data_IF_971474924465
#
_entry.id   IF_971474924465
#
_cell.length_a   1.000
_cell.length_b   1.000
_cell.length_c   1.000
_cell.angle_alpha   90.00
_cell.angle_beta   90.00
_cell.angle_gamma   90.00
#
_symmetry.space_group_name_H-M   'P 1'
#
loop_
_entity.id
_entity.type
_entity.pdbx_description
1 polymer ?
#
# COMPACT_ATOMS: atom_id res chain seq x y z
N UNK A 1 4.34 22.36 -20.78
CA UNK A 1 2.92 21.55 -20.35
C UNK A 1 2.28 20.66 -21.33
N UNK A 2 2.38 20.70 -22.44
CA UNK A 2 1.49 19.77 -23.42
C UNK A 2 2.35 18.38 -23.69
N UNK A 3 3.89 18.89 -23.26
CA UNK A 3 4.48 17.47 -23.30
C UNK A 3 4.60 16.30 -22.15
N UNK A 4 3.84 16.88 -20.74
CA UNK A 4 3.83 16.72 -19.75
C UNK A 4 2.33 15.83 -19.85
N UNK A 5 1.80 16.50 -20.12
CA UNK A 5 0.16 16.25 -20.59
C UNK A 5 -0.22 14.80 -21.26
N UNK A 6 1.00 15.02 -22.50
CA UNK A 6 1.04 13.84 -23.84
C UNK A 6 2.09 12.57 -22.58
N UNK A 7 2.97 12.80 -22.46
CA UNK A 7 3.13 11.60 -21.36
C UNK A 7 2.66 11.04 -20.15
N UNK A 8 2.11 11.86 -19.69
CA UNK A 8 0.87 11.31 -18.85
C UNK A 8 0.21 10.57 -19.13
N UNK A 9 -0.72 10.71 -20.72
CA UNK A 9 -1.68 10.32 -21.46
C UNK A 9 -1.27 8.73 -21.83
N UNK A 10 0.28 9.07 -22.35
CA UNK A 10 0.78 7.69 -22.86
C UNK A 10 1.07 6.80 -22.05
N UNK A 11 1.36 7.39 -20.61
CA UNK A 11 1.77 6.33 -19.48
C UNK A 11 0.08 5.50 -18.72
N UNK A 12 -0.95 6.31 -19.50
CA UNK A 12 -2.09 6.11 -19.28
C UNK A 12 -2.50 4.76 -20.36
N UNK A 13 -2.31 5.12 -21.51
CA UNK A 13 -2.38 4.26 -22.83
C UNK A 13 -1.55 2.84 -22.78
N UNK A 14 -0.18 2.95 -22.41
CA UNK A 14 0.18 1.48 -22.24
C UNK A 14 1.41 1.54 -21.26
N UNK A 15 1.48 0.21 -21.12
CA UNK A 15 2.63 0.08 -19.82
C UNK A 15 3.98 0.14 -20.65
N UNK A 16 4.69 1.33 -20.31
CA UNK A 16 5.65 1.95 -20.48
C UNK A 16 7.24 0.88 -20.23
N UNK A 17 8.23 0.20 -20.79
CA UNK A 17 8.74 -0.20 -20.63
C UNK A 17 10.34 0.41 -20.52
N UNK A 18 10.19 1.40 -21.04
CA UNK A 18 11.42 2.74 -20.92
C UNK A 18 11.52 3.26 -19.21
N UNK A 19 9.82 3.20 -18.34
CA UNK A 19 9.78 4.21 -17.41
C UNK A 19 10.69 3.37 -16.00
N UNK A 20 11.95 3.29 -16.46
CA UNK A 20 12.81 2.89 -15.06
C UNK A 20 13.57 3.82 -14.42
N UNK A 21 13.14 4.13 -13.26
CA UNK A 21 13.73 4.68 -12.21
C UNK A 21 14.91 3.52 -11.34
N UNK A 22 16.21 4.01 -10.99
CA UNK A 22 16.90 2.84 -9.94
C UNK A 22 16.49 2.24 -9.25
N UNK A 23 16.51 0.95 -8.98
CA UNK A 23 16.38 0.15 -7.82
C UNK A 23 16.44 0.54 -6.67
N UNK A 24 17.68 1.34 -6.30
CA UNK A 24 18.06 1.53 -4.89
C UNK A 24 17.04 2.92 -4.56
N UNK A 25 17.00 3.94 -5.57
CA UNK A 25 16.00 5.22 -5.29
C UNK A 25 14.16 4.33 -5.03
N UNK A 26 13.86 3.39 -6.02
CA UNK A 26 12.27 2.79 -5.66
C UNK A 26 12.33 2.34 -4.52
N UNK A 27 13.05 1.43 -3.77
CA UNK A 27 13.33 0.69 -2.65
C UNK A 27 13.05 1.62 -1.55
N UNK A 28 14.35 2.85 -1.39
CA UNK A 28 14.10 2.93 -0.55
C UNK A 28 13.62 4.29 -0.17
N UNK A 29 12.62 4.68 -1.71
CA UNK A 29 11.71 5.27 -1.06
C UNK A 29 10.09 4.39 -0.55
N UNK A 30 9.98 3.78 -1.35
CA UNK A 30 9.15 2.47 -0.37
C UNK A 30 9.42 2.10 0.65
N UNK A 31 10.35 1.75 1.22
CA UNK A 31 10.94 1.51 2.63
C UNK A 31 10.30 3.04 3.61
N UNK A 32 11.01 3.76 3.32
CA UNK A 32 10.70 5.22 4.03
C UNK A 32 9.67 5.83 3.66
N UNK A 33 8.26 5.44 3.17
CA UNK A 33 7.19 6.02 3.09
C UNK A 33 6.24 4.94 4.14
N UNK A 34 6.23 3.56 3.63
CA UNK A 34 5.97 2.60 4.94
C UNK A 34 6.55 2.60 6.25
N UNK A 35 7.54 3.09 6.78
CA UNK A 35 8.13 3.36 8.04
C UNK A 35 7.77 4.34 8.32
N UNK A 36 7.61 5.76 7.80
CA UNK A 36 6.57 7.23 7.75
C UNK A 36 5.17 6.54 8.24
N UNK A 37 4.55 6.58 7.63
CA UNK A 37 3.19 6.35 7.50
C UNK A 37 2.90 5.24 8.27
N UNK A 38 3.73 4.21 8.68
CA UNK A 38 3.58 3.47 9.70
C UNK A 38 3.44 4.00 11.19
N UNK A 39 5.24 4.84 11.30
CA UNK A 39 5.26 5.27 12.49
C UNK A 39 3.85 6.37 12.70
N UNK A 40 3.24 7.23 11.74
CA UNK A 40 2.70 8.16 11.75
C UNK A 40 0.96 7.47 12.60
N UNK A 41 0.52 6.21 11.44
CA UNK A 41 -0.38 5.33 12.14
C UNK A 41 -0.63 4.79 13.08
N UNK A 42 0.55 4.65 14.14
CA UNK A 42 0.85 3.63 15.33
C UNK A 42 0.51 4.64 16.06
N UNK A 43 1.56 6.24 16.07
CA UNK A 43 1.80 7.12 17.12
C UNK A 43 -0.11 7.82 17.13
N UNK A 44 -1.08 8.16 16.06
CA UNK A 44 -2.16 8.22 16.37
C UNK A 44 -2.70 7.34 16.90
N UNK A 45 -2.64 6.17 16.70
CA UNK A 45 -3.40 4.86 17.36
C UNK A 45 -3.18 4.67 18.91
N UNK A 46 -2.32 5.21 19.46
CA UNK A 46 -1.31 5.15 20.37
C UNK A 46 -2.30 6.68 21.26
N UNK A 47 -2.07 7.55 21.08
CA UNK A 47 -2.79 9.39 21.47
C UNK A 47 -4.08 9.08 21.72
N UNK A 48 -4.66 8.56 20.25
CA UNK A 48 -6.37 8.56 20.42
C UNK A 48 -7.03 7.17 21.22
N UNK A 49 -6.25 6.00 21.10
CA UNK A 49 -6.92 5.02 21.49
C UNK A 49 -6.26 3.86 22.39
N UNK A 50 -5.30 4.36 23.07
CA UNK A 50 -4.83 3.33 23.89
C UNK A 50 -5.73 3.89 25.28
N UNK A 51 -6.29 3.03 25.98
CA UNK A 51 -6.58 3.09 27.58
C UNK A 51 -5.74 4.04 28.37
N UNK A 52 -4.28 3.72 28.20
CA UNK A 52 -3.02 3.81 28.97
C UNK A 52 -1.64 4.07 28.02
N UNK A 53 -1.81 5.24 28.48
CA UNK A 53 -0.07 5.67 27.65
C UNK A 53 1.33 4.25 28.16
N UNK A 54 1.28 3.79 26.94
CA UNK A 54 2.54 2.99 26.63
C UNK A 54 3.49 3.56 26.40
N UNK A 55 5.20 3.49 26.88
CA UNK A 55 6.22 4.28 26.76
C UNK A 55 6.19 3.27 24.89
N UNK A 56 6.89 3.94 23.59
CA UNK A 56 7.10 3.52 22.71
C UNK A 56 8.14 1.88 22.97
N UNK A 57 8.86 2.15 23.52
CA UNK A 57 10.26 1.52 23.96
C UNK A 57 9.39 0.14 24.09
N UNK A 58 8.42 -0.40 25.11
CA UNK A 58 7.46 -1.55 25.42
C UNK A 58 6.87 -2.01 23.51
N UNK A 59 6.67 -1.14 22.76
CA UNK A 59 5.83 -1.42 22.00
C UNK A 59 6.41 -2.16 20.23
N UNK A 60 7.70 -1.42 20.47
CA UNK A 60 8.69 -1.86 19.64
C UNK A 60 8.96 -2.70 18.29
N UNK A 61 9.03 -3.88 18.98
CA UNK A 61 8.87 -5.29 18.48
C UNK A 61 7.53 -5.72 18.18
N UNK A 62 6.80 -4.98 18.22
CA UNK A 62 5.01 -5.55 18.12
C UNK A 62 5.21 -4.68 16.97
N UNK A 63 5.60 -2.88 16.75
CA UNK A 63 5.67 -1.93 16.04
C UNK A 63 6.78 -2.56 14.70
N UNK A 64 7.92 -3.08 14.97
CA UNK A 64 8.68 -3.71 14.11
C UNK A 64 8.18 -4.95 13.55
N UNK A 65 7.48 -5.64 13.70
CA UNK A 65 6.56 -6.74 13.08
C UNK A 65 5.50 -6.03 12.02
N UNK A 66 4.50 -5.53 12.59
CA UNK A 66 3.98 -4.61 11.68
C UNK A 66 4.30 -3.92 10.68
N UNK A 67 5.66 -3.16 10.81
CA UNK A 67 6.37 -2.62 9.58
C UNK A 67 6.80 -3.69 8.52
N UNK A 68 7.55 -4.28 8.97
CA UNK A 68 7.73 -6.23 8.26
C UNK A 68 6.63 -6.86 7.45
N UNK A 69 5.65 -6.82 8.22
CA UNK A 69 4.43 -7.40 7.58
C UNK A 69 3.92 -6.69 6.08
N UNK A 70 4.36 -5.00 6.79
CA UNK A 70 3.36 -4.12 5.67
C UNK A 70 5.13 -3.94 4.01
N UNK A 71 5.94 -4.21 4.79
CA UNK A 71 6.97 -4.52 3.65
C UNK A 71 6.89 -6.10 3.09
N UNK A 72 6.06 -6.81 3.56
CA UNK A 72 6.03 -8.12 3.09
C UNK A 72 5.10 -8.15 2.02
N UNK A 73 3.68 -7.55 2.21
CA UNK A 73 2.73 -6.62 1.36
C UNK A 73 3.25 -6.14 -0.07
N UNK A 74 4.18 -5.36 0.46
CA UNK A 74 4.03 -4.79 -1.20
C UNK A 74 5.06 -5.53 -1.84
N UNK A 75 6.20 -6.22 -1.48
CA UNK A 75 6.67 -7.07 -2.21
C UNK A 75 6.10 -8.19 -2.88
N UNK A 76 4.88 -8.80 -2.08
CA UNK A 76 4.08 -9.86 -3.02
C UNK A 76 3.25 -9.76 -3.49
N UNK A 77 2.62 -8.76 -3.60
CA UNK A 77 2.09 -7.51 -4.59
C UNK A 77 2.26 -7.55 -5.72
N UNK A 78 4.01 -6.61 -6.03
CA UNK A 78 4.73 -6.48 -6.95
C UNK A 78 4.92 -8.02 -7.67
N UNK A 79 5.43 -9.00 -6.60
CA UNK A 79 6.03 -9.85 -7.48
C UNK A 79 4.55 -11.10 -7.89
N UNK A 80 3.31 -11.12 -7.52
CA UNK A 80 2.36 -11.17 -8.09
C UNK A 80 2.06 -10.72 -9.30
N UNK A 81 1.95 -9.42 -9.09
CA UNK A 81 2.00 -8.67 -10.74
C UNK A 81 2.58 -9.20 -11.56
N UNK A 82 3.90 -9.61 -11.33
CA UNK A 82 5.11 -9.74 -12.12
C UNK A 82 4.75 -11.00 -12.51
N UNK A 83 4.60 -11.78 -11.66
CA UNK A 83 3.73 -13.50 -12.32
C UNK A 83 2.33 -13.26 -13.38
N UNK A 84 1.51 -12.32 -12.89
CA UNK A 84 0.24 -12.50 -13.47
C UNK A 84 0.98 -11.79 -15.25
N UNK A 85 1.76 -10.74 -14.62
CA UNK A 85 1.65 -9.78 -16.45
C UNK A 85 2.18 -11.05 -17.22
N UNK A 86 3.91 -11.74 -16.84
CA UNK A 86 4.14 -12.90 -17.59
C UNK A 86 3.70 -14.06 -17.60
N UNK A 87 2.68 -14.36 -16.92
CA UNK A 87 1.79 -15.70 -17.49
C UNK A 87 0.81 -15.49 -18.39
N UNK A 88 0.21 -14.03 -18.62
CA UNK A 88 -1.31 -13.67 -19.89
C UNK A 88 -0.21 -12.96 -20.74
N UNK A 89 0.17 -12.26 -20.50
CA UNK A 89 1.46 -11.32 -21.37
C UNK A 89 2.39 -12.92 -22.42
N UNK A 90 2.90 -13.44 -21.63
CA UNK A 90 4.26 -13.85 -22.45
C UNK A 90 5.46 -13.54 -22.30
N UNK A 91 5.39 -12.64 -22.12
CA UNK A 91 6.32 -11.32 -22.08
C UNK A 91 6.98 -10.78 -21.21
N UNK A 92 8.37 -10.85 -20.53
CA UNK A 92 8.95 -10.21 -19.12
C UNK A 92 8.76 -8.79 -18.84
N UNK A 93 8.24 -8.50 -18.30
CA UNK A 93 8.54 -6.89 -18.00
C UNK A 93 9.48 -6.67 -16.70
N UNK A 94 10.46 -5.83 -17.27
CA UNK A 94 11.84 -5.27 -16.49
C UNK A 94 10.94 -5.40 -14.96
N UNK A 95 11.47 -6.01 -13.74
CA UNK A 95 11.12 -5.86 -12.23
C UNK A 95 11.08 -4.34 -12.09
N UNK A 96 12.81 -3.52 -12.74
CA UNK A 96 12.65 -1.97 -12.12
C UNK A 96 11.54 -1.23 -13.14
N UNK A 97 10.82 -1.66 -13.93
CA UNK A 97 9.72 -0.83 -14.18
C UNK A 97 8.52 -0.75 -13.64
N UNK A 98 8.21 -2.39 -13.00
CA UNK A 98 7.34 -2.09 -12.19
C UNK A 98 7.24 -1.97 -10.69
N UNK A 99 8.49 -1.80 -10.24
CA UNK A 99 8.61 -1.06 -8.88
C UNK A 99 8.73 0.98 -9.31
N UNK A 100 9.15 1.32 -10.78
CA UNK A 100 9.34 2.53 -10.98
C UNK A 100 7.24 2.82 -10.38
N UNK A 101 6.69 2.37 -11.54
CA UNK A 101 5.63 2.72 -11.22
C UNK A 101 4.72 2.42 -9.58
N UNK A 102 5.22 1.90 -9.45
CA UNK A 102 5.28 1.78 -7.63
C UNK A 102 5.29 2.75 -6.60
N UNK A 103 6.63 2.98 -6.74
CA UNK A 103 7.42 3.69 -6.34
C UNK A 103 6.59 5.40 -6.51
N UNK A 104 6.16 5.99 -7.33
CA UNK A 104 5.60 6.79 -8.08
C UNK A 104 4.23 6.98 -7.72
N UNK A 105 3.35 6.00 -7.78
CA UNK A 105 1.75 6.02 -7.15
C UNK A 105 2.52 5.81 -5.16
N UNK A 106 3.00 4.92 -4.71
CA UNK A 106 3.41 5.34 -3.36
C UNK A 106 3.78 6.22 -3.13
N UNK A 107 4.27 7.31 -3.41
CA UNK A 107 4.47 8.96 -3.70
C UNK A 107 3.37 9.47 -3.17
N UNK A 108 2.24 9.53 -4.35
CA UNK A 108 1.11 10.02 -4.10
C UNK A 108 0.06 9.41 -3.03
N UNK A 109 -0.01 8.12 -2.62
CA UNK A 109 -0.59 7.72 -1.67
C UNK A 109 -0.17 8.14 -0.49
N UNK A 110 1.33 8.16 0.05
CA UNK A 110 2.15 8.56 1.03
C UNK A 110 1.47 10.63 1.14
N UNK A 111 1.20 10.50 0.45
CA UNK A 111 0.78 12.04 0.66
C UNK A 111 -0.74 12.26 0.67
N UNK A 112 -1.32 11.47 0.44
CA UNK A 112 -2.81 11.00 0.63
C UNK A 112 -2.90 10.69 2.27
N UNK A 113 -2.29 9.72 2.66
CA UNK A 113 -2.18 9.21 3.95
C UNK A 113 -1.74 10.33 4.94
N UNK A 114 -0.67 10.91 4.85
CA UNK A 114 -0.31 12.28 5.25
C UNK A 114 -1.20 13.31 5.95
N UNK A 115 -2.02 13.54 5.06
CA UNK A 115 -3.55 14.40 4.56
C UNK A 115 -4.39 13.57 5.88
N UNK A 116 -4.81 12.68 5.49
CA UNK A 116 -5.87 11.87 5.95
C UNK A 116 -5.88 11.72 7.16
N UNK A 117 -4.64 11.19 8.09
CA UNK A 117 -3.95 11.04 9.35
C UNK A 117 -3.85 12.65 9.63
N UNK A 118 -3.46 14.00 9.57
CA UNK A 118 -3.31 14.85 10.01
C UNK A 118 -4.74 15.18 9.98
N UNK A 119 -5.65 15.44 9.10
CA UNK A 119 -7.38 15.54 9.24
C UNK A 119 -7.98 14.51 10.15
N UNK A 120 -7.46 13.78 10.01
CA UNK A 120 -8.30 12.90 11.97
C UNK A 120 -7.71 13.83 12.91
N UNK A 121 -6.15 13.78 13.44
CA UNK A 121 -6.09 14.32 14.39
C UNK A 121 -6.60 15.78 14.40
N UNK A 122 -6.43 16.33 13.64
CA UNK A 122 -6.77 17.48 13.58
C UNK A 122 -8.50 18.17 13.97
N UNK A 123 -9.52 16.75 13.45
CA UNK A 123 -10.87 16.94 13.67
C UNK A 123 -11.21 16.35 15.45
N UNK A 124 -10.08 15.47 16.16
CA UNK A 124 -9.61 15.55 17.67
C UNK A 124 -9.21 16.29 18.09
N UNK A 125 -8.54 17.33 17.93
CA UNK A 125 -7.81 18.25 18.79
C UNK A 125 -8.12 19.31 18.85
N UNK A 126 -9.05 19.96 17.48
CA UNK A 126 -8.88 21.27 17.66
C UNK A 126 -10.96 21.50 16.97
N UNK A 127 -11.26 20.46 16.69
CA UNK A 127 -12.74 20.04 16.42
C UNK A 127 -13.61 19.66 17.79
N UNK A 128 -13.07 19.17 18.92
CA UNK A 128 -13.72 18.37 19.73
C UNK A 128 -14.15 16.88 19.11
N UNK A 129 -14.46 16.05 18.16
CA UNK A 129 -14.99 15.52 17.79
C UNK A 129 -15.10 13.84 18.87
N UNK A 130 -15.94 13.36 18.95
CA UNK A 130 -15.53 12.27 20.08
C UNK A 130 -15.06 10.99 19.58
N UNK A 131 -14.16 10.48 20.81
CA UNK A 131 -13.15 9.02 20.13
C UNK A 131 -13.88 7.70 19.47
N UNK A 132 -15.47 7.78 19.88
CA UNK A 132 -15.87 6.62 18.55
C UNK A 132 -16.07 7.21 16.86
N UNK A 133 -16.24 8.41 16.90
CA UNK A 133 -16.68 9.11 15.67
C UNK A 133 -15.25 8.81 15.16
N UNK A 134 -14.10 9.79 15.55
CA UNK A 134 -12.53 9.66 15.66
C UNK A 134 -12.01 8.09 14.96
N UNK A 135 -12.66 7.54 16.25
CA UNK A 135 -11.94 5.61 15.70
C UNK A 135 -12.75 5.54 13.89
N UNK A 136 -14.26 5.44 13.41
CA UNK A 136 -14.67 5.23 12.56
C UNK A 136 -13.65 6.20 11.68
N UNK A 137 -13.69 7.39 11.61
CA UNK A 137 -12.78 8.08 10.37
C UNK A 137 -11.64 7.54 10.07
N UNK A 138 -10.37 7.33 10.90
CA UNK A 138 -9.50 6.68 11.17
C UNK A 138 -9.40 5.29 10.07
N UNK A 139 -10.46 4.22 10.24
CA UNK A 139 -10.59 2.93 9.76
C UNK A 139 -10.64 3.61 8.24
N UNK A 140 -11.76 4.03 7.93
CA UNK A 140 -12.01 5.14 6.81
C UNK A 140 -10.70 5.30 6.08
N UNK A 141 -9.79 6.34 6.62
CA UNK A 141 -8.66 6.42 6.31
C UNK A 141 -7.89 5.35 6.02
N UNK A 142 -7.70 5.04 6.81
CA UNK A 142 -7.15 3.40 6.71
C UNK A 142 -7.75 2.44 5.38
N UNK A 143 -8.72 2.13 5.03
CA UNK A 143 -9.74 1.62 3.95
C UNK A 143 -9.56 2.29 2.39
N UNK A 144 -9.20 3.84 2.67
CA UNK A 144 -8.88 4.44 1.59
C UNK A 144 -7.73 3.73 0.84
N UNK A 145 -6.45 4.23 2.13
CA UNK A 145 -5.62 4.27 1.64
C UNK A 145 -4.97 2.54 1.03
N UNK A 146 -5.49 1.74 1.46
CA UNK A 146 -5.67 -0.05 1.22
C UNK A 146 -6.21 -0.29 -0.15
N UNK A 147 -7.61 0.48 -0.56
CA UNK A 147 -8.28 0.67 -1.50
C UNK A 147 -7.24 1.53 -2.03
N UNK A 148 -6.46 2.20 -2.45
CA UNK A 148 -5.20 2.60 -3.66
C UNK A 148 -4.62 2.14 -3.91
N UNK A 149 -3.83 1.57 -2.82
CA UNK A 149 -2.75 0.63 -2.69
C UNK A 149 -3.07 -1.24 -3.80
N UNK A 150 -4.59 -1.58 -3.78
CA UNK A 150 -4.42 -2.64 -4.10
C UNK A 150 -5.26 -2.05 -5.86
N UNK A 151 -6.12 -1.05 -5.68
CA UNK A 151 -6.30 -1.28 -7.24
C UNK A 151 -5.31 -0.29 -8.71
N UNK A 152 -4.56 -0.18 -7.96
CA UNK A 152 -3.40 0.56 -8.84
C UNK A 152 -2.60 -0.92 -9.59
N UNK A 153 -1.93 -1.62 -8.30
CA UNK A 153 -1.63 -2.82 -9.05
C UNK A 153 -2.44 -3.45 -10.15
N UNK A 154 -4.12 -3.79 -9.97
CA UNK A 154 -4.56 -3.96 -11.04
C UNK A 154 -4.53 -3.33 -11.91
N UNK A 155 -4.57 -1.97 -12.16
CA UNK A 155 -4.60 -0.90 -13.00
C UNK A 155 -3.12 -1.18 -14.74
N UNK A 156 -2.19 -1.40 -13.80
CA UNK A 156 -1.01 -2.00 -14.15
C UNK A 156 -0.62 -3.48 -14.72
N UNK A 157 -1.51 -4.18 -14.33
CA UNK A 157 -2.07 -5.64 -14.42
C UNK A 157 -2.63 -5.91 -15.83
N UNK A 158 -3.90 -4.39 -15.94
CA UNK A 158 -4.98 -4.01 -16.75
C UNK A 158 -3.90 -4.05 -18.27
N UNK A 159 -3.22 -2.79 -18.07
CA UNK A 159 -2.09 -2.34 -19.02
C UNK A 159 -1.48 -2.97 -19.11
N UNK A 160 -0.74 -4.12 -19.10
CA UNK A 160 -0.09 -5.40 -19.19
C UNK A 160 -0.36 -6.21 -19.67
N UNK A 161 -2.05 -6.65 -19.56
CA UNK A 161 -2.61 -8.23 -21.04
C UNK A 161 -3.42 -7.23 -21.86
N UNK A 162 -4.53 -6.13 -21.68
CA UNK A 162 -5.24 -5.65 -22.84
C UNK A 162 -4.49 -5.49 -24.15
N UNK A 163 -3.79 -5.66 -24.56
CA UNK A 163 -3.41 -5.98 -26.32
C UNK A 163 -3.62 -7.12 -26.49
N UNK A 164 -3.97 -8.51 -25.35
CA UNK A 164 -3.53 -9.73 -25.97
C UNK A 164 -5.33 -10.06 -26.29
N UNK A 165 -5.20 -10.38 -27.19
CA UNK A 165 -6.65 -11.18 -27.41
C UNK A 165 -7.57 -12.44 -26.62
N UNK A 166 -7.50 -11.82 -25.39
CA UNK A 166 -7.87 -13.10 -24.69
C UNK A 166 -9.19 -12.03 -23.73
N UNK A 167 -9.91 -13.00 -23.17
CA UNK A 167 -10.90 -12.98 -22.62
C UNK A 167 -10.39 -12.17 -21.04
N UNK A 168 -10.34 -10.73 -21.35
CA UNK A 168 -10.09 -10.03 -20.12
C UNK A 168 -11.00 -10.64 -18.61
N UNK A 169 -11.87 -10.78 -18.42
CA UNK A 169 -12.54 -11.34 -17.32
C UNK A 169 -11.96 -12.27 -16.19
N UNK A 170 -10.95 -13.43 -17.20
CA UNK A 170 -10.73 -14.97 -15.93
C UNK A 170 -8.98 -14.34 -15.49
N UNK A 171 -8.25 -13.08 -16.14
CA UNK A 171 -7.11 -12.76 -16.04
C UNK A 171 -7.48 -11.73 -14.50
N UNK A 172 -8.47 -11.23 -14.80
CA UNK A 172 -9.00 -10.11 -13.68
C UNK A 172 -9.35 -10.30 -12.42
N UNK A 173 -10.65 -11.68 -12.86
CA UNK A 173 -10.79 -12.41 -11.42
C UNK A 173 -9.64 -13.29 -10.33
N UNK A 174 -8.61 -13.73 -11.56
CA UNK A 174 -7.51 -14.59 -11.03
C UNK A 174 -6.77 -13.23 -10.15
N UNK A 175 -6.50 -12.17 -10.90
CA UNK A 175 -5.78 -10.85 -10.32
C UNK A 175 -6.41 -10.60 -9.04
N UNK A 176 -7.61 -10.33 -8.75
CA UNK A 176 -8.57 -10.18 -7.66
C UNK A 176 -8.34 -11.07 -6.51
N UNK A 177 -8.66 -12.50 -7.14
CA UNK A 177 -8.60 -13.49 -6.03
C UNK A 177 -7.06 -13.67 -5.04
N UNK A 178 -6.09 -13.48 -6.13
CA UNK A 178 -4.70 -13.26 -5.62
C UNK A 178 -4.42 -12.44 -4.21
N UNK A 179 -4.39 -10.94 -4.77
CA UNK A 179 -4.83 -9.97 -4.12
C UNK A 179 -5.45 -10.27 -2.65
N UNK A 180 -6.56 -10.41 -3.11
CA UNK A 180 -7.50 -11.09 -1.57
C UNK A 180 -6.84 -11.67 -0.79
N UNK A 181 -6.30 -13.17 -1.31
CA UNK A 181 -5.47 -14.44 -0.55
C UNK A 181 -4.18 -13.53 0.08
N UNK A 182 -3.43 -13.06 -0.65
CA UNK A 182 -1.89 -12.11 0.03
C UNK A 182 -2.55 -10.75 1.36
N UNK A 183 -3.81 -10.37 1.14
CA UNK A 183 -4.40 -9.60 2.07
C UNK A 183 -4.84 -10.43 3.15
N UNK A 184 -5.39 -11.58 3.15
CA UNK A 184 -5.86 -12.15 3.88
C UNK A 184 -5.07 -12.44 4.95
N UNK A 185 -3.80 -13.86 4.52
CA UNK A 185 -2.74 -13.95 4.83
C UNK A 185 -1.70 -13.18 5.54
N UNK A 186 -1.53 -11.79 5.24
CA UNK A 186 -1.17 -10.77 5.62
C UNK A 186 -1.74 -10.41 7.22
N UNK A 187 -3.14 -10.01 6.94
CA UNK A 187 -4.19 -9.82 8.23
C UNK A 187 -3.91 -11.32 9.29
N UNK A 188 -3.82 -12.41 8.72
CA UNK A 188 -3.89 -13.50 9.74
C UNK A 188 -2.33 -13.20 10.51
N UNK A 189 -1.23 -13.05 9.53
CA UNK A 189 0.16 -12.35 10.43
C UNK A 189 -0.14 -11.16 11.61
N UNK A 190 -0.96 -10.34 11.20
CA UNK A 190 -1.03 -9.15 11.72
C UNK A 190 -2.09 -9.23 13.04
N UNK A 191 -3.16 -10.53 13.11
CA UNK A 191 -3.69 -10.80 14.12
C UNK A 191 -3.10 -11.55 15.03
N UNK A 192 -1.64 -13.02 14.30
CA UNK A 192 -0.78 -13.59 15.27
C UNK A 192 0.05 -12.31 16.23
N UNK A 193 0.61 -11.41 15.10
CA UNK A 193 1.19 -10.49 16.16
C UNK A 193 1.02 -9.87 17.27
N UNK A 194 -0.65 -9.71 16.84
CA UNK A 194 -1.40 -9.03 18.46
C UNK A 194 -1.81 -10.46 19.38
N UNK A 195 -2.02 -11.28 18.84
CA UNK A 195 -2.36 -12.84 19.76
C UNK A 195 -0.99 -12.75 20.91
N UNK A 196 0.57 -12.66 20.01
CA UNK A 196 1.54 -12.99 20.44
C UNK A 196 1.87 -11.69 21.39
N UNK A 197 1.64 -10.27 21.40
CA UNK A 197 1.64 -9.41 22.30
C UNK A 197 0.88 -9.42 23.50
N UNK A 198 0.29 -10.56 23.49
CA UNK A 198 -0.79 -10.83 24.82
C UNK A 198 -0.31 -11.76 25.57
N UNK A 199 0.85 -12.50 25.04
CA UNK A 199 1.46 -13.17 25.85
C UNK A 199 2.74 -13.09 26.33
N UNK A 200 3.55 -11.88 25.70
CA UNK A 200 4.57 -11.34 26.17
C UNK A 200 4.84 -10.26 27.10
N UNK A 201 3.34 -9.54 27.65
CA UNK A 201 2.74 -8.70 28.17
C UNK A 201 2.60 -9.43 29.50
#
# INVERSE_FOLDING_TARGET
MYKLIAYLKDIHRNLNTSLEIPPFITISLLILYTLISGVFGHIIGMDLFADDYQPFTLGFEIFSLRIAILLLYIILNIAFLYLMILWFKRERVRIPVLLSYYAIVTTAVFFISLTLFSSVLGLHHFFGVESHTIFIMFGVSVVIIFTILNLYPGYLFYLGVKERPIDIFWPFMMYIAGIHLISYLLFRLWGAVDTLSLWVT
#
